data_IF_112972639417
#
_entry.id   IF_112972639417
#
_cell.length_a   1.000
_cell.length_b   1.000
_cell.length_c   1.000
_cell.angle_alpha   90.00
_cell.angle_beta   90.00
_cell.angle_gamma   90.00
#
_symmetry.space_group_name_H-M   'P 1'
#
loop_
_entity.id
_entity.type
_entity.pdbx_description
1 polymer ?
#
# COMPACT_ATOMS: atom_id res chain seq x y z
N UNK A 1 3.30 24.76 12.73
CA UNK A 1 3.25 23.40 11.95
C UNK A 1 3.75 22.69 13.08
N UNK A 2 3.16 21.32 13.18
CA UNK A 2 3.34 20.15 14.57
C UNK A 2 4.55 20.18 14.31
N UNK A 3 5.71 20.12 15.65
CA UNK A 3 7.08 19.34 15.93
C UNK A 3 6.96 18.20 15.68
N UNK A 4 8.17 18.10 15.47
CA UNK A 4 8.08 15.69 15.37
C UNK A 4 8.63 15.78 16.85
N UNK A 5 7.64 14.61 17.28
CA UNK A 5 7.85 14.13 18.44
C UNK A 5 9.45 13.53 19.15
N UNK A 6 10.08 13.10 18.35
CA UNK A 6 11.48 12.90 19.01
C UNK A 6 12.04 13.70 17.93
N UNK A 7 13.39 14.44 18.33
CA UNK A 7 14.49 14.64 17.23
C UNK A 7 16.06 14.37 17.70
N UNK A 8 16.14 13.11 16.55
CA UNK A 8 17.48 12.67 16.56
C UNK A 8 18.84 14.05 15.94
N UNK A 9 19.96 14.14 16.89
CA UNK A 9 21.24 14.92 16.45
C UNK A 9 21.36 14.80 14.83
N UNK A 10 21.81 16.29 14.65
CA UNK A 10 22.00 16.39 13.26
C UNK A 10 23.71 15.87 12.48
N UNK A 11 24.54 15.73 13.88
CA UNK A 11 26.04 15.91 14.00
C UNK A 11 26.51 14.26 14.67
N UNK A 12 27.07 13.34 13.87
CA UNK A 12 26.82 12.18 14.72
C UNK A 12 28.51 12.34 15.25
N UNK A 13 29.28 12.81 14.83
CA UNK A 13 30.79 13.26 15.16
C UNK A 13 31.78 13.91 15.04
N UNK A 14 32.79 14.60 15.58
CA UNK A 14 33.30 15.80 14.72
C UNK A 14 34.90 14.84 14.90
N UNK A 15 35.38 15.30 13.40
CA UNK A 15 36.72 14.46 13.09
C UNK A 15 37.26 15.64 12.32
N UNK A 16 38.09 15.08 11.90
CA UNK A 16 39.25 15.97 10.76
C UNK A 16 39.07 15.38 8.97
N UNK A 17 39.38 16.50 8.53
CA UNK A 17 39.32 16.09 6.66
C UNK A 17 41.03 16.02 6.72
N UNK A 18 41.97 15.03 6.30
CA UNK A 18 43.09 14.78 6.39
C UNK A 18 43.42 14.73 4.85
N UNK A 19 44.97 15.64 5.03
CA UNK A 19 45.45 15.98 3.43
C UNK A 19 46.36 14.87 3.08
N UNK A 20 46.94 14.55 1.63
CA UNK A 20 48.38 13.69 1.58
C UNK A 20 49.03 14.30 2.31
N UNK A 21 48.83 15.87 2.67
CA UNK A 21 50.36 16.25 3.30
C UNK A 21 49.87 16.33 5.02
N UNK A 22 49.15 15.13 5.43
CA UNK A 22 48.34 15.37 6.74
C UNK A 22 48.07 16.36 7.33
N UNK A 23 47.45 17.67 6.76
CA UNK A 23 46.84 19.02 6.85
C UNK A 23 45.72 18.26 7.40
N UNK A 24 45.21 18.58 8.80
CA UNK A 24 44.02 18.28 9.55
C UNK A 24 42.90 19.80 9.37
N UNK A 25 41.69 19.57 9.17
CA UNK A 25 40.95 20.69 9.31
C UNK A 25 39.82 20.27 9.85
N UNK A 26 39.51 20.42 10.49
CA UNK A 26 37.62 19.75 11.73
C UNK A 26 36.70 20.01 10.55
N UNK A 27 36.05 18.90 10.70
CA UNK A 27 34.62 18.53 9.87
C UNK A 27 33.87 18.26 10.86
N UNK A 28 32.48 18.47 10.76
CA UNK A 28 31.09 17.63 11.50
C UNK A 28 30.73 16.86 10.72
N UNK A 29 30.87 15.12 10.49
CA UNK A 29 30.28 14.05 10.41
C UNK A 29 28.69 14.41 10.40
N UNK A 30 27.73 14.28 9.78
CA UNK A 30 26.31 14.51 9.92
C UNK A 30 25.38 12.77 9.68
N UNK A 31 23.98 12.73 10.41
CA UNK A 31 23.21 11.65 9.94
C UNK A 31 22.77 11.99 8.81
N UNK A 32 22.31 11.06 8.05
CA UNK A 32 21.42 10.67 7.10
C UNK A 32 19.98 11.08 7.04
N UNK A 33 19.58 11.69 7.76
CA UNK A 33 18.14 11.76 8.35
C UNK A 33 16.90 11.68 7.78
N UNK A 34 16.26 11.25 7.56
CA UNK A 34 14.80 10.54 6.78
C UNK A 34 13.95 11.19 7.19
N UNK A 35 12.84 11.47 7.21
CA UNK A 35 11.21 11.97 7.66
C UNK A 35 10.50 10.43 6.96
N UNK A 36 10.20 9.91 8.68
CA UNK A 36 9.38 8.43 8.70
C UNK A 36 8.03 9.00 9.27
N UNK A 37 6.74 7.96 9.23
CA UNK A 37 6.28 7.60 10.01
C UNK A 37 6.14 6.54 10.53
N UNK A 38 6.03 6.41 11.87
CA UNK A 38 6.48 5.04 12.65
C UNK A 38 4.65 4.76 13.25
N UNK A 39 4.65 3.71 13.63
CA UNK A 39 3.77 3.42 14.75
C UNK A 39 4.33 3.12 16.21
N UNK A 40 3.90 3.88 16.96
CA UNK A 40 4.78 3.60 18.72
C UNK A 40 3.62 4.00 19.13
N UNK A 41 2.86 2.90 20.20
CA UNK A 41 1.91 2.63 21.06
C UNK A 41 0.30 2.90 20.18
N UNK A 42 0.16 1.76 18.91
CA UNK A 42 -0.74 2.17 18.07
C UNK A 42 -0.85 3.59 17.42
N UNK A 43 -0.25 4.56 17.46
CA UNK A 43 -0.23 5.92 17.22
C UNK A 43 0.46 6.61 16.10
N UNK A 44 0.20 6.71 14.75
CA UNK A 44 1.33 7.51 14.24
C UNK A 44 2.27 8.60 14.13
N UNK A 45 3.48 8.45 14.82
CA UNK A 45 4.13 9.23 15.03
C UNK A 45 4.84 9.88 14.19
N UNK A 46 5.09 11.29 13.51
CA UNK A 46 5.96 11.68 12.60
C UNK A 46 7.42 11.83 13.18
N UNK A 47 8.65 11.49 12.93
CA UNK A 47 10.10 11.60 12.90
C UNK A 47 10.77 11.77 12.14
N UNK A 48 12.24 11.92 12.70
CA UNK A 48 13.38 12.39 11.77
C UNK A 48 14.48 11.19 11.68
N UNK A 49 15.08 10.05 11.43
CA UNK A 49 15.35 8.83 11.55
C UNK A 49 16.42 8.96 10.99
N UNK A 50 17.49 8.34 11.54
CA UNK A 50 19.03 8.18 10.59
C UNK A 50 18.63 6.80 10.02
N UNK A 51 19.33 6.58 8.53
CA UNK A 51 19.05 5.42 7.84
C UNK A 51 19.17 3.85 8.33
N UNK A 52 20.65 3.76 9.67
CA UNK A 52 20.57 2.72 10.05
C UNK A 52 19.66 1.89 11.05
N UNK A 53 19.08 3.30 11.57
CA UNK A 53 17.70 3.01 12.73
C UNK A 53 16.64 2.50 11.52
N UNK A 54 16.36 3.40 10.51
CA UNK A 54 15.29 3.34 10.05
C UNK A 54 15.51 1.75 8.95
N UNK A 55 16.14 1.00 8.74
CA UNK A 55 16.62 -0.27 8.43
C UNK A 55 16.27 -1.44 9.38
N UNK A 56 16.40 -0.91 10.72
CA UNK A 56 16.08 -1.83 11.49
C UNK A 56 14.44 -1.99 11.68
N UNK A 57 13.83 -0.83 11.83
CA UNK A 57 12.51 0.20 12.02
C UNK A 57 11.56 -1.00 10.63
N UNK A 58 12.46 -0.91 9.95
CA UNK A 58 11.97 -1.99 8.63
C UNK A 58 11.82 -3.50 8.24
N UNK A 59 12.82 -3.29 9.42
CA UNK A 59 12.99 -5.33 9.51
C UNK A 59 11.88 -5.72 10.67
N UNK A 60 12.22 -5.07 11.63
CA UNK A 60 10.85 -5.14 12.87
C UNK A 60 9.51 -4.74 12.61
N UNK A 61 9.41 -4.27 11.24
CA UNK A 61 7.88 -3.97 11.03
C UNK A 61 6.59 -3.11 11.75
N UNK A 62 7.32 -1.97 12.34
CA UNK A 62 7.23 -1.02 12.68
C UNK A 62 6.53 0.34 12.40
N UNK A 63 7.18 0.43 10.45
CA UNK A 63 7.12 0.76 9.59
C UNK A 63 5.58 0.66 8.58
N UNK A 64 4.88 1.57 8.49
CA UNK A 64 3.55 1.58 7.87
C UNK A 64 3.88 0.75 6.09
N UNK A 65 4.60 1.00 5.77
CA UNK A 65 4.91 0.74 4.14
C UNK A 65 5.87 -0.56 3.97
N UNK A 66 6.36 -1.54 4.75
CA UNK A 66 7.11 -2.18 5.13
C UNK A 66 7.12 -3.44 5.21
N UNK A 67 6.55 -4.42 4.21
CA UNK A 67 5.95 -5.68 5.09
C UNK A 67 6.91 -6.59 4.49
N UNK A 68 7.91 -7.05 5.39
CA UNK A 68 8.96 -8.07 5.36
C UNK A 68 8.12 -9.77 4.27
N UNK A 69 7.64 -9.89 4.62
CA UNK A 69 6.41 -11.80 4.47
C UNK A 69 6.42 -11.34 2.65
N UNK A 70 5.41 -10.20 2.13
CA UNK A 70 5.25 -9.79 1.03
C UNK A 70 6.36 -9.54 0.35
N UNK A 71 7.66 -9.28 0.31
CA UNK A 71 9.17 -9.45 -0.13
C UNK A 71 9.19 -10.93 -0.14
N UNK A 72 9.27 -11.49 1.10
CA UNK A 72 10.00 -13.14 0.72
C UNK A 72 8.98 -13.67 -0.05
N UNK A 73 7.81 -13.83 -0.08
CA UNK A 73 6.53 -14.16 -1.31
C UNK A 73 7.43 -13.88 -2.82
N UNK A 74 7.38 -12.66 -2.85
CA UNK A 74 7.64 -12.43 -4.16
C UNK A 74 9.35 -12.37 -5.06
N UNK A 75 10.18 -13.00 -3.52
CA UNK A 75 11.36 -13.21 -4.05
C UNK A 75 11.87 -14.91 -4.10
N UNK A 76 10.57 -15.68 -3.70
CA UNK A 76 10.62 -17.20 -3.51
C UNK A 76 9.72 -17.43 -5.12
N UNK A 77 9.11 -16.81 -5.51
CA UNK A 77 8.00 -17.06 -6.55
C UNK A 77 8.72 -16.84 -8.10
N UNK A 78 10.43 -16.54 -8.57
CA UNK A 78 10.48 -16.39 -9.75
C UNK A 78 11.35 -17.43 -9.75
N UNK A 79 11.16 -19.02 -10.03
CA UNK A 79 11.66 -20.13 -10.45
C UNK A 79 10.50 -20.96 -11.47
N UNK A 80 10.38 -21.85 -12.37
CA UNK A 80 9.62 -22.27 -13.48
C UNK A 80 8.73 -21.06 -13.96
N UNK A 81 8.77 -20.38 -15.05
CA UNK A 81 8.56 -21.40 -16.14
C UNK A 81 9.74 -21.16 -17.71
N UNK A 82 9.98 -21.97 -18.43
CA UNK A 82 10.05 -21.47 -19.61
C UNK A 82 9.78 -22.99 -20.76
N UNK A 83 8.75 -22.65 -21.88
CA UNK A 83 8.57 -23.47 -22.84
C UNK A 83 7.69 -24.43 -22.65
N UNK A 84 6.39 -24.31 -23.46
CA UNK A 84 6.17 -25.13 -24.71
C UNK A 84 4.78 -24.82 -25.17
N UNK A 85 4.86 -24.01 -26.23
CA UNK A 85 3.32 -24.12 -26.89
C UNK A 85 3.12 -25.31 -27.77
N UNK A 86 1.87 -25.45 -27.93
CA UNK A 86 1.46 -25.94 -29.49
C UNK A 86 0.30 -24.98 -29.55
N UNK A 87 0.46 -24.66 -30.86
CA UNK A 87 -1.12 -24.27 -31.87
C UNK A 87 -0.97 -24.40 -33.28
N UNK A 88 -1.94 -25.35 -33.62
CA UNK A 88 -3.06 -24.44 -34.25
C UNK A 88 -4.63 -25.37 -34.33
N UNK A 89 -5.39 -24.47 -34.18
CA UNK A 89 -7.06 -24.16 -35.11
C UNK A 89 -7.42 -25.30 -35.06
N UNK A 90 -9.17 -25.24 -35.52
CA UNK A 90 -9.78 -24.11 -35.93
C UNK A 90 -11.48 -23.37 -35.77
N UNK A 91 -11.38 -22.54 -35.85
CA UNK A 91 -12.75 -21.33 -35.69
C UNK A 91 -13.86 -22.02 -36.23
N UNK A 92 -15.21 -22.33 -35.61
CA UNK A 92 -16.43 -22.09 -36.23
C UNK A 92 -17.51 -21.46 -35.71
N UNK A 93 -17.51 -19.42 -36.24
CA UNK A 93 -19.02 -19.31 -35.62
C UNK A 93 -19.83 -19.78 -36.39
N UNK A 94 -21.57 -20.47 -36.36
CA UNK A 94 -22.48 -19.38 -36.97
C UNK A 94 -23.55 -19.37 -35.61
N UNK A 95 -24.70 -18.37 -36.14
CA UNK A 95 -25.53 -17.54 -35.86
C UNK A 95 -26.69 -18.20 -35.82
N UNK A 96 -27.90 -17.85 -34.89
CA UNK A 96 -29.01 -17.90 -35.31
C UNK A 96 -30.13 -18.49 -35.78
N UNK A 97 -30.82 -18.83 -35.18
CA UNK A 97 -32.41 -18.55 -35.51
C UNK A 97 -33.36 -19.91 -34.85
N UNK A 98 -33.74 -19.12 -33.61
CA UNK A 98 -35.41 -18.76 -33.71
C UNK A 98 -36.63 -19.85 -33.44
N UNK A 99 -37.50 -19.24 -32.82
CA UNK A 99 -39.10 -19.35 -32.72
C UNK A 99 -39.52 -20.50 -32.27
N UNK A 100 -40.50 -20.44 -30.92
CA UNK A 100 -41.60 -20.71 -30.49
C UNK A 100 -42.08 -22.02 -30.12
N UNK A 101 -42.82 -21.69 -29.26
CA UNK A 101 -44.05 -21.27 -28.70
C UNK A 101 -44.08 -21.45 -27.10
N UNK A 102 -44.83 -20.45 -26.46
CA UNK A 102 -45.88 -20.72 -25.59
C UNK A 102 -46.28 -21.76 -24.36
N UNK A 103 -46.69 -21.60 -23.44
CA UNK A 103 -48.10 -21.87 -22.85
C UNK A 103 -47.56 -20.81 -21.37
N UNK A 104 -47.84 -19.37 -21.61
CA UNK A 104 -48.36 -18.90 -21.16
C UNK A 104 -48.89 -19.29 -18.96
N UNK A 105 -48.16 -17.83 -18.70
CA UNK A 105 -49.62 -16.78 -18.51
C UNK A 105 -49.74 -17.13 -16.59
N UNK A 106 -48.84 -16.35 -15.72
CA UNK A 106 -49.51 -16.12 -14.12
C UNK A 106 -48.62 -15.01 -13.99
N UNK A 107 -48.80 -13.79 -14.21
CA UNK A 107 -48.82 -12.18 -12.96
C UNK A 107 -47.70 -11.71 -13.23
N UNK A 108 -47.20 -10.94 -13.60
CA UNK A 108 -46.81 -9.87 -14.00
C UNK A 108 -47.80 -8.84 -13.21
N UNK A 109 -47.22 -7.91 -12.52
CA UNK A 109 -48.38 -6.82 -12.23
C UNK A 109 -48.53 -6.51 -11.18
N UNK A 110 -48.41 -6.03 -10.26
CA UNK A 110 -48.34 -4.23 -9.84
C UNK A 110 -47.39 -3.99 -8.43
N UNK A 111 -46.46 -3.25 -8.70
CA UNK A 111 -46.25 -1.97 -8.47
C UNK A 111 -45.91 -1.45 -6.89
N UNK A 112 -44.74 -1.15 -6.50
CA UNK A 112 -44.26 -0.15 -5.49
C UNK A 112 -45.09 1.10 -5.44
N UNK A 113 -44.46 1.91 -4.64
CA UNK A 113 -44.19 2.18 -3.34
C UNK A 113 -45.10 3.83 -3.05
N UNK A 114 -45.74 3.78 -1.42
CA UNK A 114 -45.12 5.36 -1.04
C UNK A 114 -45.64 5.51 0.00
N UNK A 115 -45.02 6.45 0.82
CA UNK A 115 -45.22 7.59 2.23
C UNK A 115 -46.65 7.84 2.26
N UNK A 116 -47.33 7.83 3.73
CA UNK A 116 -48.24 9.05 3.80
C UNK A 116 -47.75 9.08 5.01
N UNK A 117 -47.33 10.81 6.11
CA UNK A 117 -48.28 11.70 6.42
C UNK A 117 -48.45 11.98 7.62
N UNK A 118 -48.35 12.61 8.51
CA UNK A 118 -48.19 13.19 9.85
C UNK A 118 -49.64 14.37 9.80
N UNK A 119 -50.58 14.28 10.36
CA UNK A 119 -51.09 14.89 11.00
C UNK A 119 -51.93 14.33 12.60
N UNK A 120 -52.04 14.69 13.79
CA UNK A 120 -53.22 15.96 14.43
C UNK A 120 -54.39 15.43 14.80
N UNK A 121 -54.52 14.99 16.07
CA UNK A 121 -55.49 16.06 16.88
C UNK A 121 -56.06 14.91 17.77
N UNK A 122 -56.17 15.51 19.32
CA UNK A 122 -57.64 15.69 20.46
C UNK A 122 -57.49 14.08 21.39
N UNK A 123 -57.39 14.09 22.21
CA UNK A 123 -58.46 13.90 23.25
C UNK A 123 -57.41 14.30 24.43
#
# INVERSE_FOLDING_TARGET
>A
MKGFSYKFPKVSHIGHTVSHAKNRKKRAFKYNLHTVTIVVDGKKQRMRVPTKILRMLKKSGMTTHYKPEEKQRKKAAPVVQPVAQPVPQPVEKKAKTEAKAKVEAKVEKKVAPKKATRKKAKQ
#
